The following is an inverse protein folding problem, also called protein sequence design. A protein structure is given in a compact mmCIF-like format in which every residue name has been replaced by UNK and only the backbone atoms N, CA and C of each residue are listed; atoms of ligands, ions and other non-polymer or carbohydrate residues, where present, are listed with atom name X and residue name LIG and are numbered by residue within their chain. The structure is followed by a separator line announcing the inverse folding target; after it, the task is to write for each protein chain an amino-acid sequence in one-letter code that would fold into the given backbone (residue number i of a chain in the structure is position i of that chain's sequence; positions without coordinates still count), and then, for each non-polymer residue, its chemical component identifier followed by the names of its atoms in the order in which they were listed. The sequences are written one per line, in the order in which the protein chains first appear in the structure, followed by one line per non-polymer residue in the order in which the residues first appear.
data_IF_006664102655
#
_entry.id   IF_006664102655
#
_cell.length_a   1.000
_cell.length_b   1.000
_cell.length_c   1.000
_cell.angle_alpha   90.00
_cell.angle_beta   90.00
_cell.angle_gamma   90.00
#
_symmetry.space_group_name_H-M   'P 1'
#
loop_
_entity.id
_entity.type
_entity.pdbx_description
1 polymer ?
#
# COMPACT_ATOMS: atom_id res chain seq x y z
N UNK A 1 -10.04 -6.64 32.70
CA UNK A 1 -11.49 -5.82 32.70
C UNK A 1 -11.89 -5.52 30.60
N UNK A 2 -11.01 -5.81 29.96
CA UNK A 2 -11.43 -5.88 28.70
C UNK A 2 -12.44 -6.26 27.81
N UNK A 3 -13.68 -6.53 28.57
CA UNK A 3 -15.00 -6.78 27.37
C UNK A 3 -16.08 -5.53 26.93
N UNK A 4 -15.85 -4.61 27.94
CA UNK A 4 -16.07 -3.34 27.21
C UNK A 4 -15.84 -2.52 25.96
N UNK A 5 -14.53 -2.74 25.68
CA UNK A 5 -13.60 -2.44 25.14
C UNK A 5 -13.76 -2.98 23.62
N UNK A 6 -14.07 -4.31 23.66
CA UNK A 6 -13.66 -5.26 22.46
C UNK A 6 -14.73 -4.61 21.13
N UNK A 7 -15.57 -4.23 21.12
CA UNK A 7 -16.52 -3.49 20.17
C UNK A 7 -16.39 -2.17 20.07
N UNK A 8 -15.80 -1.27 20.79
CA UNK A 8 -15.09 0.01 20.86
C UNK A 8 -13.60 -0.31 20.25
N UNK A 9 -12.95 -1.62 20.50
CA UNK A 9 -11.15 -1.17 19.82
C UNK A 9 -11.60 -2.19 18.05
N UNK A 10 -12.79 -2.52 18.04
CA UNK A 10 -12.99 -3.00 16.85
C UNK A 10 -13.71 -2.19 16.00
N UNK A 11 -14.17 -1.31 16.72
CA UNK A 11 -14.95 0.00 15.61
C UNK A 11 -13.79 0.99 15.33
N UNK A 12 -12.82 1.33 16.40
CA UNK A 12 -11.51 2.52 15.82
C UNK A 12 -10.64 1.70 14.88
N UNK A 13 -10.28 -0.04 14.75
CA UNK A 13 -9.52 -0.27 14.30
C UNK A 13 -10.46 -0.32 13.26
N UNK A 14 -11.05 -0.71 12.81
CA UNK A 14 -12.43 -0.33 11.64
C UNK A 14 -12.01 0.68 10.65
N UNK A 15 -12.27 2.28 11.67
CA UNK A 15 -12.09 3.28 11.14
C UNK A 15 -10.28 3.70 10.82
N UNK A 16 -9.52 3.43 11.69
CA UNK A 16 -8.13 3.42 11.36
C UNK A 16 -8.18 2.71 9.61
N UNK A 17 -8.61 1.01 9.38
CA UNK A 17 -8.42 0.82 8.14
C UNK A 17 -9.18 1.41 7.01
N UNK A 18 -10.50 1.76 7.70
CA UNK A 18 -11.12 2.77 6.28
C UNK A 18 -10.39 4.12 6.29
N UNK A 19 -9.49 4.35 6.89
CA UNK A 19 -8.99 5.85 6.97
C UNK A 19 -7.61 5.74 6.00
N UNK A 20 -6.94 4.61 6.18
CA UNK A 20 -6.04 4.16 5.31
C UNK A 20 -6.07 3.98 3.94
N UNK A 21 -7.45 3.30 3.69
CA UNK A 21 -7.67 3.34 1.84
C UNK A 21 -7.95 4.42 1.66
N UNK A 22 -8.62 5.38 2.47
CA UNK A 22 -9.34 6.16 1.70
C UNK A 22 -8.07 7.44 1.57
N UNK A 23 -6.98 7.24 2.29
CA UNK A 23 -5.95 7.53 1.80
C UNK A 23 -5.19 7.22 0.66
N UNK A 24 -5.17 5.81 0.30
CA UNK A 24 -4.23 5.10 -0.58
C UNK A 24 -5.56 5.53 -1.93
N UNK A 25 -6.72 5.65 -1.42
CA UNK A 25 -6.88 5.92 -2.69
C UNK A 25 -7.65 7.46 -3.59
N UNK A 26 -7.68 8.13 -2.61
CA UNK A 26 -7.01 9.56 -2.33
C UNK A 26 -5.95 9.90 -3.53
N UNK A 27 -4.62 9.36 -2.76
CA UNK A 27 -3.69 9.80 -3.81
C UNK A 27 -3.86 8.67 -5.25
N UNK A 28 -4.16 7.63 -5.25
CA UNK A 28 -4.35 6.86 -6.93
C UNK A 28 -5.14 7.49 -7.22
N UNK A 29 -6.24 8.20 -7.34
CA UNK A 29 -7.16 8.88 -7.88
C UNK A 29 -6.80 10.32 -8.76
N UNK A 30 -6.69 10.92 -7.65
CA UNK A 30 -5.80 11.76 -7.69
C UNK A 30 -4.35 12.43 -8.61
N UNK A 31 -3.29 11.16 -7.71
CA UNK A 31 -2.38 10.89 -8.62
C UNK A 31 -2.00 10.78 -9.84
N UNK A 32 -3.28 10.04 -10.74
CA UNK A 32 -3.79 9.16 -11.59
C UNK A 32 -3.79 10.95 -12.92
N UNK A 33 -3.98 11.60 -12.18
CA UNK A 33 -3.98 12.30 -13.25
C UNK A 33 -2.78 13.27 -13.74
N UNK A 34 -1.68 13.39 -12.58
CA UNK A 34 0.07 13.70 -12.65
C UNK A 34 1.14 12.65 -12.83
N UNK A 35 0.34 11.78 -13.93
CA UNK A 35 0.87 10.02 -14.54
C UNK A 35 1.69 11.08 -15.93
N UNK A 36 3.09 10.93 -16.01
CA UNK A 36 3.27 10.79 -17.12
C UNK A 36 4.10 9.70 -17.59
N UNK A 37 3.23 8.93 -19.05
CA UNK A 37 4.22 7.59 -19.20
C UNK A 37 5.48 7.90 -19.52
N UNK A 38 6.11 9.12 -20.01
CA UNK A 38 7.49 8.96 -19.91
C UNK A 38 8.34 8.60 -19.39
N UNK A 39 8.20 8.54 -18.14
CA UNK A 39 8.30 7.64 -16.53
C UNK A 39 8.13 6.42 -16.42
N UNK A 40 7.41 5.71 -17.30
CA UNK A 40 7.62 4.32 -17.44
C UNK A 40 8.84 3.98 -18.31
N UNK A 41 9.43 4.73 -19.35
CA UNK A 41 10.15 4.11 -20.42
C UNK A 41 11.84 4.38 -20.02
N UNK A 42 12.49 3.72 -19.84
CA UNK A 42 12.29 1.91 -19.79
C UNK A 42 11.56 1.55 -18.53
N UNK A 43 10.54 0.57 -18.56
CA UNK A 43 9.68 -0.04 -17.30
C UNK A 43 10.74 -0.81 -16.47
N UNK A 44 11.26 -1.22 -17.34
CA UNK A 44 12.43 -2.03 -16.29
C UNK A 44 13.91 -1.63 -16.87
N UNK A 45 14.57 -1.17 -16.00
CA UNK A 45 15.97 -0.50 -16.46
C UNK A 45 16.54 -1.32 -16.42
N UNK A 46 17.59 -1.43 -17.59
CA UNK A 46 18.93 -2.04 -17.67
C UNK A 46 19.46 -2.47 -16.45
N UNK A 47 19.62 -3.57 -16.48
CA UNK A 47 20.93 -4.45 -15.27
C UNK A 47 21.70 -3.71 -15.50
N UNK A 48 22.52 -3.15 -13.87
CA UNK A 48 23.61 -2.50 -13.49
C UNK A 48 24.93 -3.26 -13.62
N UNK A 49 24.81 -4.49 -13.75
CA UNK A 49 25.94 -5.27 -13.50
C UNK A 49 25.83 -6.40 -11.98
N UNK A 50 24.88 -6.07 -11.43
CA UNK A 50 25.04 -6.42 -10.20
C UNK A 50 23.65 -7.50 -9.92
N UNK A 51 23.49 -8.59 -9.21
CA UNK A 51 22.40 -9.21 -9.53
C UNK A 51 21.61 -8.32 -8.02
N UNK A 52 20.24 -8.46 -8.88
CA UNK A 52 19.35 -7.80 -7.99
C UNK A 52 19.14 -6.49 -8.23
N UNK A 53 19.92 -6.00 -8.83
CA UNK A 53 19.76 -4.35 -9.34
C UNK A 53 19.23 -4.37 -10.75
N UNK A 54 18.12 -3.85 -10.54
CA UNK A 54 17.30 -3.44 -12.00
C UNK A 54 17.15 -4.89 -13.18
N UNK A 55 17.02 -4.41 -14.34
CA UNK A 55 17.15 -5.99 -15.06
C UNK A 55 15.67 -7.01 -14.59
N UNK A 56 15.85 -8.40 -15.02
CA UNK A 56 14.80 -8.85 -14.84
C UNK A 56 15.05 -9.80 -12.77
N UNK A 57 16.74 -9.35 -13.17
CA UNK A 57 16.91 -9.73 -11.66
C UNK A 57 16.94 -9.01 -10.61
N UNK A 58 16.50 -7.50 -10.76
CA UNK A 58 15.96 -6.28 -9.62
C UNK A 58 14.39 -7.05 -9.86
N UNK A 59 13.65 -7.23 -10.38
CA UNK A 59 12.05 -7.75 -10.51
C UNK A 59 11.66 -8.60 -9.60
N UNK A 60 13.24 -9.87 -9.81
CA UNK A 60 12.69 -11.22 -9.10
C UNK A 60 13.28 -10.70 -7.23
N UNK A 61 14.36 -9.95 -7.29
CA UNK A 61 14.91 -9.28 -5.80
C UNK A 61 13.40 -8.79 -5.29
N UNK A 62 12.89 -7.60 -6.33
CA UNK A 62 11.56 -6.79 -5.04
C UNK A 62 10.90 -7.81 -5.26
N UNK A 63 10.43 -8.84 -5.86
CA UNK A 63 8.73 -9.79 -5.46
C UNK A 63 9.18 -10.33 -4.31
N UNK A 64 10.52 -10.68 -4.05
CA UNK A 64 11.08 -11.37 -2.54
C UNK A 64 10.75 -10.87 -1.46
N UNK A 65 11.19 -9.46 -1.79
CA UNK A 65 11.06 -8.35 -0.79
C UNK A 65 9.45 -8.08 -0.48
N UNK A 66 8.62 -7.87 -1.52
CA UNK A 66 7.41 -7.09 -1.52
C UNK A 66 6.46 -9.02 -0.81
N UNK A 67 6.86 -9.85 -1.08
CA UNK A 67 6.58 -11.06 -0.68
C UNK A 67 6.59 -11.28 1.12
N UNK A 68 7.48 -10.30 1.84
CA UNK A 68 7.09 -10.06 3.50
C UNK A 68 6.30 -9.19 3.78
N UNK A 69 6.21 -8.56 2.59
CA UNK A 69 4.86 -7.41 3.57
C UNK A 69 3.19 -7.97 3.10
N UNK A 70 2.82 -9.07 2.25
CA UNK A 70 2.02 -9.97 2.66
C UNK A 70 2.00 -10.81 3.71
N UNK A 71 3.17 -10.75 4.84
CA UNK A 71 3.15 -11.77 5.74
C UNK A 71 2.08 -11.24 6.67
N UNK A 72 1.36 -11.70 7.38
CA UNK A 72 -0.16 -11.43 8.34
C UNK A 72 -1.35 -11.54 7.76
N UNK A 73 -2.11 -12.46 6.72
CA UNK A 73 -2.73 -12.95 5.91
C UNK A 73 -3.51 -14.23 7.37
N UNK A 74 -2.29 -14.39 7.96
CA UNK A 74 -3.10 -15.82 8.76
C UNK A 74 -3.43 -15.32 10.20
N UNK A 75 -2.98 -14.06 10.49
CA UNK A 75 -4.17 -12.95 11.61
C UNK A 75 -5.26 -13.27 11.35
N UNK A 76 -5.92 -12.76 10.34
CA UNK A 76 -7.87 -13.11 10.07
C UNK A 76 -8.28 -15.04 10.31
N UNK A 77 -7.34 -15.91 10.34
CA UNK A 77 -7.72 -16.90 10.93
C UNK A 77 -7.75 -16.97 12.38
N UNK A 78 -7.22 -16.30 13.32
CA UNK A 78 -7.02 -16.13 14.42
C UNK A 78 -8.60 -15.70 15.01
N UNK A 79 -9.09 -15.37 14.36
CA UNK A 79 -10.82 -14.58 14.41
C UNK A 79 -11.55 -15.04 13.87
N UNK A 80 -11.68 -16.44 13.40
CA UNK A 80 -12.47 -17.35 12.95
C UNK A 80 -13.51 -17.37 14.46
N UNK A 81 -13.08 -17.52 15.35
CA UNK A 81 -14.32 -18.04 16.42
C UNK A 81 -15.24 -17.08 16.90
N UNK A 82 -15.19 -15.87 16.07
CA UNK A 82 -15.83 -14.19 15.98
C UNK A 82 -16.93 -14.37 14.83
N UNK A 83 -16.47 -15.39 13.67
CA UNK A 83 -16.77 -15.08 12.45
C UNK A 83 -18.19 -15.78 13.05
N UNK A 84 -19.22 -15.37 12.19
CA UNK A 84 -20.96 -15.79 12.22
C UNK A 84 -20.67 -17.23 11.29
N UNK A 85 -19.75 -17.21 10.31
CA UNK A 85 -20.01 -18.44 9.29
C UNK A 85 -18.66 -19.02 9.24
N UNK A 86 -17.72 -19.63 10.01
CA UNK A 86 -16.48 -19.35 10.10
C UNK A 86 -15.63 -20.59 8.38
N UNK A 87 -16.77 -21.10 8.03
CA UNK A 87 -16.21 -21.99 6.83
C UNK A 87 -16.40 -20.92 5.35
N UNK A 88 -16.75 -19.84 5.68
CA UNK A 88 -17.11 -19.75 4.30
C UNK A 88 -16.62 -17.69 4.64
N UNK A 89 -16.70 -17.04 5.63
CA UNK A 89 -16.47 -15.92 6.09
C UNK A 89 -15.14 -15.78 5.84
N UNK A 90 -14.20 -16.86 7.12
CA UNK A 90 -12.68 -16.51 7.11
C UNK A 90 -11.93 -16.86 5.63
N UNK A 91 -12.29 -17.79 4.61
CA UNK A 91 -11.59 -18.09 3.50
C UNK A 91 -11.95 -17.01 2.27
N UNK A 92 -13.18 -16.27 2.29
CA UNK A 92 -13.78 -15.29 1.71
C UNK A 92 -12.62 -13.51 1.89
N UNK A 93 -12.77 -13.43 3.39
CA UNK A 93 -12.40 -12.85 3.88
C UNK A 93 -10.26 -12.77 3.57
N UNK A 94 -9.97 -13.46 4.07
CA UNK A 94 -8.43 -13.80 3.45
C UNK A 94 -8.15 -13.48 1.99
N UNK A 95 -9.24 -13.90 1.10
CA UNK A 95 -9.08 -13.75 -0.54
C UNK A 95 -9.09 -12.45 -0.96
N UNK A 96 -10.84 -12.53 -0.43
CA UNK A 96 -10.68 -10.89 -0.53
C UNK A 96 -9.82 -9.58 -0.60
N UNK A 97 -9.30 -9.83 1.20
CA UNK A 97 -7.90 -8.94 1.49
C UNK A 97 -7.25 -8.83 1.08
N UNK A 98 -6.61 -9.74 0.43
CA UNK A 98 -5.71 -9.98 -0.10
C UNK A 98 -5.41 -9.50 -1.53
N UNK A 99 -6.71 -9.64 -2.58
CA UNK A 99 -6.75 -9.21 -3.66
C UNK A 99 -7.00 -7.91 -4.06
N UNK A 100 -7.44 -7.35 -2.73
CA UNK A 100 -7.98 -6.00 -2.81
C UNK A 100 -6.34 -4.84 -1.71
N UNK A 101 -5.89 -5.47 -1.49
CA UNK A 101 -4.78 -4.87 -1.33
C UNK A 101 -3.89 -5.11 -2.53
N UNK A 102 -3.36 -6.76 -2.71
CA UNK A 102 -2.56 -6.25 -4.23
C UNK A 102 -3.02 -5.55 -5.32
N UNK A 103 -4.49 -5.21 -5.65
CA UNK A 103 -4.62 -4.27 -6.80
C UNK A 103 -4.20 -2.79 -6.31
N UNK A 104 -4.73 -2.19 -5.25
CA UNK A 104 -4.85 -0.84 -4.47
C UNK A 104 -2.85 -0.35 -4.75
N UNK A 105 -2.15 -1.83 -4.32
CA UNK A 105 -0.81 -1.69 -4.34
C UNK A 105 -0.20 -1.64 -5.62
N UNK A 106 -0.59 -2.18 -6.21
CA UNK A 106 -0.17 -2.21 -7.86
C UNK A 106 -0.93 -0.79 -8.41
N UNK A 107 -1.84 -0.26 -8.51
CA UNK A 107 -2.27 1.01 -8.79
C UNK A 107 -1.49 2.12 -8.03
N UNK A 108 -0.79 1.55 -6.76
CA UNK A 108 -0.12 2.96 -6.09
C UNK A 108 1.29 3.26 -6.63
N UNK A 109 2.06 1.96 -7.14
CA UNK A 109 3.31 2.04 -7.50
C UNK A 109 2.83 1.99 -8.89
N UNK A 110 2.12 2.13 -9.92
CA UNK A 110 2.11 2.59 -11.31
C UNK A 110 1.58 3.93 -11.10
N UNK A 111 1.27 4.97 -10.34
CA UNK A 111 0.68 6.46 -10.00
C UNK A 111 2.06 7.44 -9.75
N UNK A 112 2.78 6.50 -8.37
CA UNK A 112 3.77 6.62 -7.93
C UNK A 112 5.30 6.72 -8.91
N UNK A 113 5.63 5.78 -9.92
CA UNK A 113 6.59 5.32 -10.82
C UNK A 113 6.11 6.31 -11.78
N UNK A 114 4.76 6.38 -12.25
CA UNK A 114 4.47 7.51 -12.76
C UNK A 114 4.20 8.88 -13.15
N UNK A 115 4.28 9.05 -11.38
CA UNK A 115 4.32 10.79 -11.52
C UNK A 115 5.51 11.22 -10.98
N UNK A 116 6.84 10.63 -10.18
CA UNK A 116 7.94 10.68 -9.85
C UNK A 116 8.97 9.74 -10.79
N UNK A 117 10.14 9.83 -11.11
CA UNK A 117 10.94 8.75 -12.08
C UNK A 117 11.68 7.45 -10.83
N UNK A 118 12.09 6.81 -11.44
CA UNK A 118 12.14 5.51 -10.20
C UNK A 118 13.73 6.08 -9.61
N UNK A 119 14.35 6.40 -10.05
CA UNK A 119 15.86 7.31 -9.37
C UNK A 119 15.70 7.87 -8.40
N UNK A 120 14.64 8.66 -7.93
CA UNK A 120 14.13 9.29 -7.08
C UNK A 120 13.17 9.07 -5.33
N UNK A 121 12.54 8.12 -5.78
CA UNK A 121 12.20 6.81 -5.13
C UNK A 121 12.45 6.54 -3.94
N UNK A 122 14.11 6.15 -4.01
CA UNK A 122 14.73 5.76 -3.03
C UNK A 122 14.72 6.40 -1.53
N UNK A 123 13.50 6.70 -1.03
CA UNK A 123 13.32 7.84 -0.45
C UNK A 123 12.82 7.16 0.59
N UNK A 124 12.43 7.60 2.55
CA UNK A 124 11.78 6.79 3.49
C UNK A 124 10.33 7.20 3.17
N UNK A 125 9.51 8.56 2.56
CA UNK A 125 8.74 8.33 2.28
C UNK A 125 8.33 8.93 0.74
N UNK A 126 8.08 8.08 -0.03
CA UNK A 126 8.04 7.86 -1.82
C UNK A 126 6.97 8.64 -2.00
N UNK A 127 5.44 8.05 -1.42
CA UNK A 127 4.33 8.75 -1.69
C UNK A 127 4.51 10.36 -1.62
N UNK A 128 4.82 10.72 -0.18
CA UNK A 128 5.15 12.11 0.36
C UNK A 128 5.73 12.83 -0.64
N UNK A 129 6.80 12.28 -1.12
CA UNK A 129 8.24 13.15 -1.85
C UNK A 129 7.06 13.44 -3.40
N UNK A 130 6.61 12.33 -3.80
CA UNK A 130 5.60 12.57 -4.89
C UNK A 130 5.03 13.63 -4.86
N UNK A 131 3.92 13.87 -3.86
CA UNK A 131 3.06 14.77 -3.20
C UNK A 131 3.54 16.26 -3.72
N UNK A 132 4.46 15.83 -2.79
CA UNK A 132 5.77 17.39 -2.99
C UNK A 132 5.94 17.99 -4.05
N UNK A 133 5.91 16.72 -4.55
CA UNK A 133 6.79 17.11 -6.73
C UNK A 133 5.54 18.05 -7.08
N UNK A 134 4.41 17.87 -6.61
CA UNK A 134 3.25 18.51 -7.46
C UNK A 134 2.63 19.47 -6.84
N UNK A 135 2.53 20.45 -6.54
CA UNK A 135 2.49 21.95 -5.93
C UNK A 135 0.86 21.85 -5.86
N UNK A 136 -0.21 21.15 -6.92
CA UNK A 136 -1.56 21.29 -7.26
C UNK A 136 -1.67 19.96 -6.17
N UNK A 137 -0.75 19.23 -5.38
CA UNK A 137 -1.16 17.96 -4.39
C UNK A 137 -1.11 18.19 -3.06
N UNK A 138 -0.22 19.31 -2.71
CA UNK A 138 0.38 19.81 -1.43
C UNK A 138 -0.98 19.76 -0.06
N UNK A 139 -2.09 20.13 -0.74
CA UNK A 139 -3.03 20.16 0.50
C UNK A 139 -3.22 18.24 0.61
N UNK A 140 -3.35 17.61 -0.20
CA UNK A 140 -3.24 15.69 0.53
C UNK A 140 -1.92 15.65 0.63
N UNK A 141 -0.79 15.93 1.01
CA UNK A 141 0.28 15.92 1.59
C UNK A 141 0.47 16.11 3.23
N UNK A 142 -0.80 17.19 3.36
CA UNK A 142 -1.23 16.90 5.05
C UNK A 142 -1.01 15.51 5.42
N UNK A 143 -2.82 15.18 4.99
CA UNK A 143 -3.45 13.94 5.38
C UNK A 143 -2.65 12.54 5.11
N UNK A 144 -2.21 12.47 3.84
CA UNK A 144 -1.28 11.41 3.83
C UNK A 144 0.16 11.16 4.51
N UNK A 145 0.71 12.24 4.90
CA UNK A 145 1.53 12.37 5.85
C UNK A 145 1.28 11.81 7.24
N UNK A 146 0.09 12.13 7.73
CA UNK A 146 -0.33 11.95 8.68
C UNK A 146 -1.01 9.76 8.24
N UNK A 147 -1.36 10.03 7.70
CA UNK A 147 -2.46 9.19 7.73
C UNK A 147 -1.17 7.47 7.27
N UNK A 148 -0.18 8.38 7.59
CA UNK A 148 1.21 7.05 7.46
C UNK A 148 1.73 7.11 8.76
N UNK A 149 1.78 8.13 9.24
CA UNK A 149 2.04 7.93 11.03
C UNK A 149 1.10 6.97 11.19
N UNK A 150 -0.35 7.26 11.50
CA UNK A 150 -1.25 6.69 11.97
C UNK A 150 -1.33 4.99 11.26
N UNK A 151 -1.03 4.84 10.35
CA UNK A 151 -1.13 3.77 9.64
C UNK A 151 0.16 2.98 10.28
N UNK A 152 1.46 3.47 10.70
CA UNK A 152 2.67 2.24 11.38
C UNK A 152 2.29 2.03 12.92
N UNK A 153 1.00 3.30 13.90
CA UNK A 153 0.69 3.06 14.98
C UNK A 153 -0.21 1.88 15.24
N UNK A 154 -1.33 1.39 13.98
CA UNK A 154 -1.95 0.49 14.12
C UNK A 154 -2.08 -0.89 12.81
#
# INVERSE_FOLDING_TARGET
ICYIGIRQSAAINFAFVVLKIAVVLGFVLLGAGFVNPANWHPLVPANTGHFGHFGWSGVIAAAAIIFFAFIGFDTVSTCAQEARNPRRDVPLGIVSSLAICSVLYVATALVLTGMVPYSDLDVAAPVALAIDAHAELRWLGLPVKLGAIVAMIS
#
